data_IF_372125963814
#
_entry.id   IF_372125963814
#
_cell.length_a   1.000
_cell.length_b   1.000
_cell.length_c   1.000
_cell.angle_alpha   90.00
_cell.angle_beta   90.00
_cell.angle_gamma   90.00
#
_symmetry.space_group_name_H-M   'P 1'
#
loop_
_entity.id
_entity.type
_entity.pdbx_description
1 polymer ?
#
# COMPACT_ATOMS: atom_id res chain seq x y z
N UNK A 1 -0.95 13.79 12.20
CA UNK A 1 0.16 13.40 12.17
C UNK A 1 0.51 12.37 10.76
N UNK A 2 1.74 12.74 9.67
CA UNK A 2 1.53 11.98 8.80
C UNK A 2 2.52 10.38 8.87
N UNK A 3 2.31 10.03 8.44
CA UNK A 3 3.09 8.16 8.79
C UNK A 3 3.47 7.94 7.39
N UNK A 4 5.09 8.79 7.43
CA UNK A 4 5.68 8.50 5.99
C UNK A 4 6.29 7.21 5.61
N UNK A 5 6.01 5.97 6.56
CA UNK A 5 6.40 4.62 6.80
C UNK A 5 5.16 3.78 5.54
N UNK A 6 4.15 3.98 5.65
CA UNK A 6 3.15 3.91 5.26
C UNK A 6 3.36 4.08 3.50
N UNK A 7 3.51 5.43 3.16
CA UNK A 7 3.48 5.71 2.01
C UNK A 7 5.08 5.13 0.98
N UNK A 8 5.65 5.05 2.01
CA UNK A 8 7.10 4.09 1.04
C UNK A 8 6.77 2.68 0.96
N UNK A 9 6.26 2.27 2.07
CA UNK A 9 5.74 0.74 1.94
C UNK A 9 4.93 0.55 0.75
N UNK A 10 3.70 1.07 0.66
CA UNK A 10 3.17 1.39 -0.71
C UNK A 10 3.86 1.60 -1.71
N UNK A 11 4.57 2.31 -2.04
CA UNK A 11 5.37 3.05 -3.13
C UNK A 11 6.47 2.16 -3.80
N UNK A 12 7.09 1.35 -3.12
CA UNK A 12 8.35 0.40 -2.90
C UNK A 12 7.86 -1.35 -3.25
N UNK A 13 6.62 -1.20 -2.82
CA UNK A 13 5.67 -2.52 -2.98
C UNK A 13 5.47 -2.71 -4.70
N UNK A 14 4.49 -1.16 -5.11
CA UNK A 14 4.15 -1.36 -6.24
C UNK A 14 5.32 -1.76 -7.31
N UNK A 15 6.65 -0.28 -6.59
CA UNK A 15 7.88 -0.03 -7.62
C UNK A 15 8.25 -1.84 -8.00
N UNK A 16 8.77 -2.62 -6.68
CA UNK A 16 9.41 -3.90 -6.81
C UNK A 16 8.55 -5.05 -7.89
N UNK A 17 7.52 -5.07 -7.79
CA UNK A 17 6.18 -5.53 -8.74
C UNK A 17 6.45 -4.75 -9.83
N UNK A 18 7.19 -4.23 -10.23
CA UNK A 18 7.17 -3.64 -11.77
C UNK A 18 6.25 -2.97 -12.15
N UNK A 19 4.85 -2.91 -11.38
CA UNK A 19 3.58 -1.66 -11.28
C UNK A 19 3.77 -0.08 -11.60
N UNK A 20 3.88 0.50 -12.95
CA UNK A 20 3.47 1.52 -13.13
C UNK A 20 2.46 2.70 -12.49
N UNK A 21 3.09 4.02 -11.45
CA UNK A 21 2.03 4.79 -11.48
C UNK A 21 1.77 5.81 -12.27
N UNK A 22 0.54 6.05 -12.59
CA UNK A 22 -0.04 6.94 -13.93
C UNK A 22 -0.36 7.87 -13.12
N UNK A 23 -1.02 8.31 -11.88
CA UNK A 23 -1.82 9.01 -10.79
C UNK A 23 -1.53 8.57 -9.32
N UNK A 24 -1.49 9.92 -8.88
CA UNK A 24 -1.44 9.39 -7.13
C UNK A 24 -2.22 10.39 -6.54
N UNK A 25 -3.25 9.93 -5.89
CA UNK A 25 -4.51 11.09 -4.81
C UNK A 25 -4.29 10.59 -3.14
N UNK A 26 -3.94 11.52 -2.67
CA UNK A 26 -3.75 11.31 -1.07
C UNK A 26 -4.05 11.66 -0.54
N UNK A 27 -4.86 11.36 0.86
CA UNK A 27 -5.65 12.32 1.81
C UNK A 27 -4.86 11.61 3.08
N UNK A 28 -5.55 12.14 4.20
CA UNK A 28 -4.42 11.87 5.53
C UNK A 28 -4.91 10.01 5.93
N UNK A 29 -5.99 9.52 5.25
CA UNK A 29 -5.89 8.13 5.51
C UNK A 29 -6.41 7.24 4.69
N UNK A 30 -5.77 7.67 3.11
CA UNK A 30 -5.98 6.88 1.81
C UNK A 30 -4.66 6.93 1.01
N UNK A 31 -4.34 6.18 0.27
CA UNK A 31 -3.65 6.43 -0.90
C UNK A 31 -4.39 5.79 -2.05
N UNK A 32 -4.37 6.46 -3.13
CA UNK A 32 -4.94 5.79 -4.18
C UNK A 32 -4.32 6.45 -5.05
N UNK A 33 -4.02 5.42 -6.07
CA UNK A 33 -3.40 5.09 -7.71
C UNK A 33 -4.08 4.69 -9.03
N UNK A 34 -3.83 5.37 -10.03
CA UNK A 34 -4.12 4.31 -11.27
C UNK A 34 -3.22 3.86 -11.86
N UNK A 35 -3.34 2.73 -12.36
CA UNK A 35 -2.07 1.91 -13.18
C UNK A 35 -2.73 1.27 -14.24
N UNK A 36 -2.27 0.37 -15.18
CA UNK A 36 -2.51 -0.55 -15.88
C UNK A 36 -3.43 -1.34 -15.37
N UNK A 37 -4.70 -1.70 -16.16
CA UNK A 37 -5.60 -2.67 -15.71
C UNK A 37 -4.74 -3.99 -15.73
N UNK A 38 -3.76 -4.39 -16.62
CA UNK A 38 -3.33 -5.75 -16.99
C UNK A 38 -2.29 -6.15 -15.58
N UNK A 39 -1.98 -4.90 -14.88
CA UNK A 39 -0.58 -4.51 -13.55
C UNK A 39 -1.58 -4.88 -12.38
N UNK A 40 -3.10 -4.59 -12.50
CA UNK A 40 -4.20 -4.66 -11.31
C UNK A 40 -3.88 -5.76 -10.46
N UNK A 41 -4.05 -7.15 -10.96
CA UNK A 41 -4.10 -8.03 -9.95
C UNK A 41 -2.44 -8.13 -9.01
N UNK A 42 -1.72 -8.36 -9.34
CA UNK A 42 0.12 -7.73 -9.27
C UNK A 42 -0.16 -7.02 -8.51
N UNK A 43 -0.41 -5.60 -8.50
CA UNK A 43 -0.33 -4.26 -7.94
C UNK A 43 -1.10 -4.32 -6.40
N UNK A 44 -2.31 -5.39 -6.44
CA UNK A 44 -3.24 -5.63 -5.67
C UNK A 44 -2.21 -6.54 -4.45
N UNK A 45 -1.89 -7.91 -4.38
CA UNK A 45 -1.16 -8.73 -4.10
C UNK A 45 -0.22 -8.36 -3.94
N UNK A 46 0.96 -7.52 -4.54
CA UNK A 46 2.23 -6.91 -3.65
C UNK A 46 1.93 -5.74 -2.16
N UNK A 47 0.58 -5.32 -2.44
CA UNK A 47 0.61 -4.15 -1.59
C UNK A 47 -0.04 -5.30 -0.34
N UNK A 48 -1.39 -5.80 -0.18
CA UNK A 48 -1.38 -6.51 0.20
C UNK A 48 -0.49 -7.30 1.14
N UNK A 49 0.56 -8.01 0.39
CA UNK A 49 1.50 -8.64 1.11
C UNK A 49 2.09 -7.85 1.84
N UNK A 50 2.53 -6.85 1.25
CA UNK A 50 3.55 -5.63 2.15
C UNK A 50 2.65 -5.05 3.38
N UNK A 51 1.56 -4.95 3.89
CA UNK A 51 0.87 -5.29 4.75
C UNK A 51 0.10 -6.39 5.84
N UNK A 52 0.95 -7.12 4.98
CA UNK A 52 0.36 -8.53 5.76
C UNK A 52 -1.12 -9.05 5.42
N UNK A 53 -1.63 -7.93 4.58
CA UNK A 53 -3.23 -8.39 4.98
C UNK A 53 -3.75 -9.52 3.65
N UNK A 54 -3.01 -10.66 3.49
CA UNK A 54 -3.02 -12.00 2.56
C UNK A 54 -3.15 -12.66 3.62
N UNK A 55 -2.69 -12.99 5.14
CA UNK A 55 -2.79 -13.73 5.95
C UNK A 55 -4.65 -13.72 7.11
N UNK A 56 -4.78 -15.15 7.05
CA UNK A 56 -5.84 -15.42 7.81
C UNK A 56 -5.82 -14.52 9.54
N UNK A 57 -4.81 -13.70 9.73
CA UNK A 57 -4.37 -13.38 10.69
C UNK A 57 -4.76 -11.96 11.27
N UNK A 58 -5.21 -11.27 12.31
CA UNK A 58 -5.74 -10.00 12.74
C UNK A 58 -4.79 -8.67 12.38
N UNK A 59 -5.35 -8.43 11.50
CA UNK A 59 -5.11 -6.90 10.88
C UNK A 59 -4.13 -6.24 12.32
N UNK A 60 -2.68 -6.50 11.56
CA UNK A 60 -1.85 -5.29 12.53
C UNK A 60 -2.28 -3.48 12.74
N UNK A 61 -2.21 -3.34 13.99
CA UNK A 61 -2.79 -1.75 13.54
C UNK A 61 -1.43 -1.05 13.79
N UNK A 62 -0.47 -0.41 12.62
CA UNK A 62 0.62 0.36 12.62
C UNK A 62 0.29 1.52 12.95
N UNK A 63 -0.93 2.04 13.64
CA UNK A 63 -1.14 3.25 13.89
C UNK A 63 -1.68 3.44 15.59
N UNK A 64 -0.85 3.40 16.71
CA UNK A 64 -0.61 3.36 17.86
C UNK A 64 0.68 2.92 19.13
N UNK A 65 0.93 3.92 19.18
CA UNK A 65 1.66 4.29 20.47
C UNK A 65 1.15 4.74 21.19
N UNK A 66 1.01 3.89 22.43
CA UNK A 66 -0.42 3.82 23.90
C UNK A 66 0.88 3.74 24.50
N UNK A 67 0.26 5.82 24.60
CA UNK A 67 0.33 7.10 25.60
C UNK A 67 -0.36 8.27 25.25
#
# INVERSE_FOLDING_TARGET
>A
KTNPGVSFTFFEALSSAGVNIDMISTSEIRISVITELSKLDEAVRAVHTAFGLDTEGEATVYGGTGR
#
